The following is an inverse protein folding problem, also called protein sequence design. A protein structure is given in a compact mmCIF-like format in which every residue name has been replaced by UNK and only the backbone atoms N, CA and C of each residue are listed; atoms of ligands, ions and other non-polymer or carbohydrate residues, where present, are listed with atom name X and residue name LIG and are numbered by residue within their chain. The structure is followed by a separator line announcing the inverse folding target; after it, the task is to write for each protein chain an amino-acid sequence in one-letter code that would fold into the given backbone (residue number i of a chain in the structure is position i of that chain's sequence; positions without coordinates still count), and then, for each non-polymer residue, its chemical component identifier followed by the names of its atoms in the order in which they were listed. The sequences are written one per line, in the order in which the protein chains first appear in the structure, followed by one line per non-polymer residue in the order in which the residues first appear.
data_IF_010715303830
#
_entry.id   IF_010715303830
#
_cell.length_a   1.000
_cell.length_b   1.000
_cell.length_c   1.000
_cell.angle_alpha   90.00
_cell.angle_beta   90.00
_cell.angle_gamma   90.00
#
_symmetry.space_group_name_H-M   'P 1'
#
loop_
_entity.id
_entity.type
_entity.pdbx_description
1 polymer ?
#
# COMPACT_ATOMS: atom_id res chain seq x y z
N UNK A 1 -17.41 -16.80 -87.85
CA UNK A 1 -19.03 -16.58 -88.06
C UNK A 1 -19.73 -16.78 -86.84
N UNK A 2 -20.16 -15.86 -86.47
CA UNK A 2 -21.07 -14.39 -86.78
C UNK A 2 -20.62 -13.42 -85.65
N UNK A 3 -20.34 -12.26 -86.04
CA UNK A 3 -20.37 -10.96 -85.49
C UNK A 3 -21.80 -10.11 -84.76
N UNK A 4 -21.63 -10.29 -83.77
CA UNK A 4 -22.38 -9.32 -82.79
C UNK A 4 -22.28 -8.16 -82.22
N UNK A 5 -22.50 -7.29 -82.80
CA UNK A 5 -22.21 -5.27 -82.13
C UNK A 5 -23.21 -5.69 -81.13
N UNK A 6 -22.91 -4.68 -79.64
CA UNK A 6 -23.26 -4.23 -78.74
C UNK A 6 -23.39 -2.58 -79.12
N UNK A 7 -24.33 -1.63 -79.25
CA UNK A 7 -24.42 -0.26 -79.26
C UNK A 7 -24.13 0.30 -77.31
N UNK A 8 -23.59 0.85 -76.97
CA UNK A 8 -23.19 1.34 -75.71
C UNK A 8 -24.22 2.68 -76.22
N UNK A 9 -25.44 2.71 -74.95
CA UNK A 9 -26.49 3.39 -74.09
C UNK A 9 -25.41 4.27 -72.61
N UNK A 10 -25.10 5.57 -73.62
CA UNK A 10 -24.47 6.37 -72.28
C UNK A 10 -25.75 7.12 -71.37
N UNK A 11 -26.34 6.45 -69.99
CA UNK A 11 -27.27 7.43 -69.45
C UNK A 11 -25.86 8.27 -68.20
N UNK A 12 -27.00 9.39 -68.41
CA UNK A 12 -26.06 10.52 -67.35
C UNK A 12 -26.73 10.52 -66.16
N UNK A 13 -25.99 10.18 -65.30
CA UNK A 13 -26.53 10.43 -63.54
C UNK A 13 -26.50 11.81 -63.47
N UNK A 14 -27.58 12.68 -63.12
CA UNK A 14 -27.13 13.91 -62.25
C UNK A 14 -27.18 13.32 -60.43
N UNK A 15 -25.55 13.49 -60.48
CA UNK A 15 -25.73 13.28 -58.65
C UNK A 15 -26.35 15.00 -57.84
N UNK A 16 -26.95 14.66 -57.34
CA UNK A 16 -27.77 15.40 -56.55
C UNK A 16 -26.51 15.54 -54.82
N UNK A 17 -25.72 16.18 -54.91
CA UNK A 17 -24.97 16.47 -53.85
C UNK A 17 -26.00 17.03 -52.07
N UNK A 18 -26.38 16.12 -51.60
CA UNK A 18 -26.77 16.13 -50.31
C UNK A 18 -25.81 16.47 -49.29
N UNK A 19 -25.51 18.08 -49.04
CA UNK A 19 -24.60 18.64 -48.06
C UNK A 19 -25.38 17.82 -46.75
N UNK A 20 -24.63 16.94 -46.18
CA UNK A 20 -24.88 16.40 -44.69
C UNK A 20 -24.52 17.32 -43.65
N UNK A 21 -24.65 18.03 -43.44
CA UNK A 21 -23.66 19.30 -42.01
C UNK A 21 -23.78 17.84 -40.95
N UNK A 22 -22.30 17.58 -40.65
CA UNK A 22 -22.24 17.23 -39.17
C UNK A 22 -22.33 17.57 -38.25
N UNK A 23 -23.07 17.14 -37.15
CA UNK A 23 -23.20 17.87 -35.66
C UNK A 23 -21.69 18.34 -35.29
N UNK A 24 -21.60 19.51 -35.06
CA UNK A 24 -20.65 20.24 -34.23
C UNK A 24 -20.37 19.37 -32.68
N UNK A 25 -19.46 18.52 -32.79
CA UNK A 25 -19.19 17.57 -31.11
C UNK A 25 -19.39 18.61 -30.57
N UNK A 26 -19.91 18.81 -29.22
CA UNK A 26 -20.07 19.24 -28.26
C UNK A 26 -19.09 19.19 -27.51
N UNK A 27 -17.78 19.82 -27.18
CA UNK A 27 -16.68 19.50 -26.31
C UNK A 27 -17.34 19.57 -25.17
N UNK A 28 -16.74 17.87 -24.28
CA UNK A 28 -17.46 17.85 -22.84
C UNK A 28 -16.67 18.07 -22.34
N UNK A 29 -16.76 19.66 -20.95
CA UNK A 29 -16.70 19.91 -20.49
C UNK A 29 -15.57 19.24 -19.34
N UNK A 30 -14.30 19.76 -19.68
CA UNK A 30 -12.89 18.93 -18.83
C UNK A 30 -13.57 18.48 -17.26
N UNK A 31 -13.66 16.93 -17.18
CA UNK A 31 -13.78 17.15 -15.72
C UNK A 31 -12.64 17.89 -15.05
N UNK A 32 -13.61 18.65 -13.85
CA UNK A 32 -12.81 18.98 -12.50
C UNK A 32 -12.05 18.22 -12.20
N UNK A 33 -10.76 18.86 -11.62
CA UNK A 33 -10.13 18.21 -11.18
C UNK A 33 -10.26 16.98 -9.76
N UNK A 34 -10.75 16.18 -9.90
CA UNK A 34 -11.50 15.15 -8.98
C UNK A 34 -10.89 15.45 -7.43
N UNK A 35 -10.98 16.21 -6.23
CA UNK A 35 -10.45 16.68 -4.84
C UNK A 35 -9.84 15.24 -4.30
N UNK A 36 -8.41 15.19 -4.22
CA UNK A 36 -8.47 14.32 -3.03
C UNK A 36 -9.32 13.94 -1.87
N UNK A 37 -9.72 12.85 -1.71
CA UNK A 37 -10.09 12.23 -0.87
C UNK A 37 -9.75 12.55 0.56
N UNK A 38 -10.30 12.89 1.80
CA UNK A 38 -10.27 13.48 2.88
C UNK A 38 -10.74 12.72 4.21
N UNK A 39 -9.47 12.94 4.89
CA UNK A 39 -9.47 12.06 6.22
C UNK A 39 -10.25 12.45 6.83
N UNK A 40 -11.58 12.75 7.33
CA UNK A 40 -12.29 13.74 7.94
C UNK A 40 -12.82 12.58 9.10
N UNK A 41 -13.62 13.05 10.41
CA UNK A 41 -13.95 11.74 11.63
C UNK A 41 -14.91 11.01 11.02
N UNK A 42 -16.00 10.76 10.13
CA UNK A 42 -16.63 10.02 9.39
C UNK A 42 -15.93 9.23 8.73
N UNK A 43 -15.08 9.46 7.85
CA UNK A 43 -14.26 8.47 7.42
C UNK A 43 -12.90 7.80 7.90
N UNK A 44 -12.58 8.02 9.00
CA UNK A 44 -11.76 7.70 10.23
C UNK A 44 -12.38 6.64 10.94
N UNK A 45 -13.85 6.96 11.31
CA UNK A 45 -14.74 5.91 12.07
C UNK A 45 -14.80 4.78 11.28
N UNK A 46 -15.47 5.30 9.60
CA UNK A 46 -15.47 4.08 8.70
C UNK A 46 -14.27 3.40 8.57
N UNK A 47 -13.51 3.88 8.61
CA UNK A 47 -12.33 2.71 8.53
C UNK A 47 -11.42 1.83 9.21
N UNK A 48 -11.80 2.60 10.55
CA UNK A 48 -11.38 1.84 11.49
C UNK A 48 -12.79 0.81 11.94
N UNK A 49 -13.54 0.32 10.92
CA UNK A 49 -14.14 -0.75 11.59
C UNK A 49 -13.54 -1.91 11.00
N UNK A 50 -12.93 -2.11 10.53
CA UNK A 50 -11.99 -3.30 9.46
C UNK A 50 -11.22 -3.69 10.41
N UNK A 51 -10.34 -3.01 10.64
CA UNK A 51 -8.93 -3.20 11.74
C UNK A 51 -9.97 -4.08 13.31
N UNK A 52 -10.97 -3.18 13.52
CA UNK A 52 -11.49 -3.51 14.98
C UNK A 52 -12.34 -4.76 14.46
N UNK A 53 -12.73 -4.97 13.49
CA UNK A 53 -13.68 -6.12 13.09
C UNK A 53 -12.53 -7.93 13.70
N UNK A 54 -11.44 -7.25 13.23
CA UNK A 54 -10.68 -8.44 12.95
C UNK A 54 -9.50 -8.67 14.46
N UNK A 55 -9.36 -7.57 14.82
CA UNK A 55 -7.99 -7.60 15.63
C UNK A 55 -8.56 -8.48 16.85
N UNK A 56 -8.08 -9.86 17.50
CA UNK A 56 -8.19 -10.40 18.53
C UNK A 56 -9.52 -11.48 18.34
N UNK A 57 -10.13 -11.51 16.93
CA UNK A 57 -11.14 -12.53 16.49
C UNK A 57 -10.50 -14.08 16.95
N UNK A 58 -11.32 -15.04 17.24
CA UNK A 58 -10.86 -16.03 17.41
C UNK A 58 -10.15 -16.33 16.35
N UNK A 59 -9.33 -17.79 15.96
CA UNK A 59 -8.77 -18.60 14.96
C UNK A 59 -9.90 -19.47 14.72
N UNK A 60 -10.99 -19.87 13.89
CA UNK A 60 -11.79 -20.90 13.37
C UNK A 60 -11.07 -21.49 12.29
N UNK A 61 -10.67 -23.26 12.44
CA UNK A 61 -10.14 -23.79 11.76
C UNK A 61 -10.83 -24.01 10.54
N UNK A 62 -10.29 -24.33 9.31
CA UNK A 62 -9.07 -24.50 9.11
C UNK A 62 -8.82 -23.07 8.49
N UNK A 63 -9.45 -22.31 8.60
CA UNK A 63 -8.92 -20.47 8.17
C UNK A 63 -8.36 -19.52 8.59
N UNK A 64 -7.92 -20.70 9.87
CA UNK A 64 -6.32 -20.23 10.99
C UNK A 64 -4.77 -20.06 10.36
N UNK A 65 -4.99 -21.37 9.52
CA UNK A 65 -3.68 -21.57 8.78
C UNK A 65 -3.08 -20.88 8.06
N UNK A 66 -3.37 -19.21 8.70
CA UNK A 66 -2.33 -18.33 8.32
C UNK A 66 -0.92 -18.15 8.32
N UNK A 67 -0.13 -17.52 8.30
CA UNK A 67 1.17 -17.17 8.29
C UNK A 67 1.87 -18.09 9.46
N UNK A 68 1.02 -17.74 10.60
CA UNK A 68 1.57 -18.11 11.69
C UNK A 68 1.49 -20.05 12.13
N UNK A 69 1.01 -20.97 11.19
CA UNK A 69 0.66 -21.83 10.78
C UNK A 69 1.88 -22.75 10.60
N UNK A 70 2.06 -21.74 9.33
CA UNK A 70 3.24 -22.42 8.61
C UNK A 70 4.85 -22.60 9.17
N UNK A 71 5.50 -21.94 10.14
CA UNK A 71 6.13 -21.82 10.75
C UNK A 71 6.13 -22.75 11.96
N UNK A 72 5.50 -23.20 12.68
CA UNK A 72 5.10 -23.39 13.91
C UNK A 72 4.52 -24.19 14.02
N UNK A 73 5.26 -25.49 14.03
CA UNK A 73 4.74 -27.25 13.90
C UNK A 73 3.93 -27.10 15.50
N UNK A 74 3.70 -26.74 16.16
CA UNK A 74 3.72 -26.63 17.45
C UNK A 74 2.31 -25.89 18.49
N UNK A 75 1.73 -25.04 17.22
CA UNK A 75 0.77 -24.06 18.21
C UNK A 75 -0.16 -24.64 18.96
N UNK A 76 -0.38 -24.41 20.29
CA UNK A 76 -0.65 -24.95 21.13
C UNK A 76 -2.39 -24.04 21.18
N UNK A 77 -3.87 -25.16 21.71
CA UNK A 77 -4.65 -24.01 22.00
C UNK A 77 -4.74 -22.81 22.48
N UNK A 78 -3.84 -22.69 23.51
CA UNK A 78 -3.50 -21.41 24.09
C UNK A 78 -3.02 -20.18 24.12
N UNK A 79 -2.43 -20.65 22.67
CA UNK A 79 -1.51 -19.45 21.91
C UNK A 79 -1.87 -17.99 22.15
N UNK A 80 -3.13 -18.05 21.18
CA UNK A 80 -3.87 -16.64 20.87
C UNK A 80 -3.90 -15.73 22.55
N UNK A 81 -3.97 -16.65 23.49
CA UNK A 81 -4.31 -15.56 25.04
C UNK A 81 -2.88 -14.98 25.47
N UNK A 82 -1.76 -15.67 25.01
CA UNK A 82 -0.23 -14.93 25.31
C UNK A 82 0.49 -14.46 24.01
N UNK A 83 -0.38 -13.80 23.26
CA UNK A 83 -0.28 -13.38 22.27
C UNK A 83 -0.37 -11.82 22.12
N UNK A 84 0.04 -10.88 21.39
CA UNK A 84 -0.56 -9.75 21.31
C UNK A 84 -1.15 -9.98 19.93
N UNK A 85 -0.42 -9.76 18.90
CA UNK A 85 -0.93 -9.92 17.52
C UNK A 85 -1.54 -11.16 16.82
N UNK A 86 -3.04 -11.31 16.75
CA UNK A 86 -3.88 -12.20 16.32
C UNK A 86 -4.98 -11.61 16.25
N UNK A 87 -6.09 -12.68 15.25
CA UNK A 87 -6.87 -12.16 15.04
C UNK A 87 -7.20 -12.07 13.24
N UNK A 88 -7.09 -11.15 13.36
CA UNK A 88 -6.50 -10.73 11.47
C UNK A 88 -5.97 -12.10 11.29
N UNK A 89 -6.04 -12.03 9.18
CA UNK A 89 -5.80 -12.94 8.74
C UNK A 89 -3.83 -13.71 9.18
N UNK A 90 -3.23 -12.99 9.37
CA UNK A 90 -1.38 -13.40 9.63
C UNK A 90 -1.24 -12.31 10.61
N UNK A 91 0.06 -12.28 11.22
CA UNK A 91 0.82 -11.59 12.09
C UNK A 91 0.55 -10.15 11.82
N UNK A 92 1.10 -9.74 10.55
CA UNK A 92 1.45 -8.40 10.34
C UNK A 92 0.07 -7.62 9.74
N UNK A 93 -0.87 -8.39 9.49
CA UNK A 93 -1.85 -7.73 9.41
C UNK A 93 -2.69 -7.72 10.56
N UNK A 94 -2.48 -8.17 11.72
CA UNK A 94 -3.00 -7.75 13.05
C UNK A 94 -2.26 -6.63 13.47
N UNK A 95 -0.53 -6.70 13.01
CA UNK A 95 -0.27 -5.11 13.65
C UNK A 95 -0.08 -3.47 12.71
N UNK A 96 -0.31 -3.92 11.73
CA UNK A 96 -0.63 -2.99 10.72
C UNK A 96 -2.08 -2.24 11.33
N UNK A 97 -3.20 -3.42 11.53
CA UNK A 97 -4.84 -2.70 11.80
C UNK A 97 -4.31 -2.40 13.21
N UNK A 98 -3.43 -2.65 14.08
CA UNK A 98 -3.27 -1.68 15.38
C UNK A 98 -2.59 -0.27 14.80
N UNK A 99 -1.74 -0.51 14.03
CA UNK A 99 -1.25 0.94 13.43
C UNK A 99 -2.20 1.92 12.81
N UNK A 100 -3.15 1.06 12.42
CA UNK A 100 -4.04 2.05 11.80
C UNK A 100 -5.19 2.67 12.94
N UNK A 101 -5.98 1.69 13.90
CA UNK A 101 -6.61 2.51 15.04
C UNK A 101 -5.64 2.77 15.57
N UNK A 102 -4.80 3.02 16.50
CA UNK A 102 -3.91 3.81 16.94
C UNK A 102 -3.70 5.64 15.86
N UNK A 103 -3.52 5.35 14.82
CA UNK A 103 -3.66 6.26 14.26
C UNK A 103 -4.96 7.24 13.59
N UNK A 104 -6.10 6.33 13.43
CA UNK A 104 -7.07 7.08 13.77
C UNK A 104 -7.70 7.42 14.66
N UNK A 105 -7.23 6.80 15.76
CA UNK A 105 -8.06 7.31 17.11
C UNK A 105 -6.63 8.52 17.33
N UNK A 106 -5.62 8.94 17.14
CA UNK A 106 -5.09 9.69 17.79
C UNK A 106 -5.76 10.80 16.65
N UNK A 107 -5.76 11.13 15.86
CA UNK A 107 -5.90 11.88 15.01
C UNK A 107 -7.42 12.71 15.02
N UNK A 108 -8.83 11.24 15.65
CA UNK A 108 -10.20 11.94 15.87
C UNK A 108 -10.54 11.24 17.49
N UNK A 109 -9.50 11.68 18.38
CA UNK A 109 -10.20 10.94 19.44
C UNK A 109 -11.33 11.08 19.65
N UNK A 110 -12.17 11.60 19.50
CA UNK A 110 -13.57 11.77 19.40
C UNK A 110 -14.74 10.96 18.46
N UNK A 111 -14.12 9.85 18.23
CA UNK A 111 -14.64 9.10 16.89
C UNK A 111 -15.78 7.76 18.29
N UNK A 112 -17.12 7.83 17.79
CA UNK A 112 -18.19 6.85 18.60
C UNK A 112 -17.61 5.48 19.09
N UNK A 113 -16.34 5.19 18.66
CA UNK A 113 -16.01 3.80 18.41
C UNK A 113 -14.70 4.25 18.92
N UNK A 114 -14.07 5.19 19.63
CA UNK A 114 -13.03 5.22 20.14
C UNK A 114 -12.25 4.97 21.78
N UNK A 115 -13.67 4.58 22.13
CA UNK A 115 -13.65 3.54 23.56
C UNK A 115 -13.02 2.00 23.13
N UNK A 116 -14.27 1.78 22.38
CA UNK A 116 -13.79 0.29 21.85
C UNK A 116 -12.37 0.13 21.11
N UNK A 117 -12.15 1.29 20.42
CA UNK A 117 -10.32 0.97 19.65
C UNK A 117 -9.43 0.96 21.17
N UNK A 118 -9.53 1.82 22.46
CA UNK A 118 -8.95 1.72 23.42
C UNK A 118 -9.13 0.40 23.72
N UNK A 119 -10.31 -0.23 24.35
CA UNK A 119 -10.07 -1.17 25.30
C UNK A 119 -9.52 -2.42 24.20
N UNK A 120 -9.47 -2.52 22.84
CA UNK A 120 -8.80 -3.22 21.71
C UNK A 120 -7.63 -3.46 22.15
N UNK A 121 -6.92 -2.10 21.94
CA UNK A 121 -5.48 -1.84 22.04
C UNK A 121 -4.51 -2.44 23.34
N UNK A 122 -6.02 -1.86 24.41
CA UNK A 122 -5.30 -2.19 26.47
C UNK A 122 -5.40 -3.52 26.08
N UNK A 123 -6.21 -4.40 25.69
CA UNK A 123 -6.24 -5.67 25.89
C UNK A 123 -4.72 -6.92 25.37
N UNK A 124 -4.42 -5.95 23.57
CA UNK A 124 -3.43 -6.43 22.88
C UNK A 124 -2.21 -6.36 23.30
N UNK A 125 -2.11 -4.90 23.65
CA UNK A 125 -0.85 -4.30 23.55
C UNK A 125 -0.37 -4.37 25.27
N UNK A 126 -0.95 -5.71 26.32
CA UNK A 126 -0.31 -5.53 27.30
C UNK A 126 1.36 -6.59 27.57
N UNK A 127 2.06 -6.03 28.61
CA UNK A 127 3.14 -6.70 28.88
C UNK A 127 3.12 -8.16 28.74
N UNK A 128 2.49 -8.86 29.42
CA UNK A 128 2.14 -10.23 29.33
C UNK A 128 1.96 -10.99 27.69
N UNK A 129 1.08 -9.66 27.17
CA UNK A 129 1.02 -10.55 25.40
C UNK A 129 2.02 -10.34 24.74
N UNK A 130 2.87 -9.44 25.10
CA UNK A 130 4.21 -8.66 24.41
C UNK A 130 5.28 -10.12 24.93
N UNK A 131 5.68 -10.34 26.07
CA UNK A 131 6.33 -11.22 26.49
C UNK A 131 5.91 -12.57 26.18
N UNK A 132 5.07 -12.87 25.54
CA UNK A 132 4.56 -14.04 24.64
C UNK A 132 5.14 -13.78 22.93
N UNK A 133 5.04 -12.49 22.52
CA UNK A 133 5.86 -12.67 21.23
C UNK A 133 7.05 -12.47 21.41
N UNK A 134 8.15 -12.29 22.30
CA UNK A 134 8.86 -12.37 22.71
C UNK A 134 9.72 -14.09 22.54
N UNK A 135 8.92 -14.74 23.42
CA UNK A 135 8.98 -16.30 23.48
C UNK A 135 9.18 -16.92 22.15
N UNK A 136 7.56 -16.46 21.47
CA UNK A 136 7.95 -17.14 19.92
C UNK A 136 8.65 -16.47 19.30
N UNK A 137 9.75 -15.61 19.01
CA UNK A 137 10.44 -14.88 18.50
C UNK A 137 11.66 -14.87 18.45
N UNK A 138 11.78 -16.02 19.54
CA UNK A 138 13.45 -16.47 20.18
C UNK A 138 13.22 -18.09 19.87
N UNK A 139 12.05 -18.62 19.68
CA UNK A 139 11.93 -20.16 19.67
C UNK A 139 12.97 -20.44 18.12
N UNK A 140 13.08 -21.88 18.30
CA UNK A 140 13.89 -22.20 17.09
C UNK A 140 13.17 -22.34 16.01
N UNK A 141 13.83 -21.33 14.64
CA UNK A 141 13.02 -21.33 13.57
C UNK A 141 12.01 -20.32 13.12
N UNK A 142 11.98 -19.57 14.73
CA UNK A 142 10.86 -18.03 14.77
C UNK A 142 11.65 -16.97 14.48
N UNK A 143 13.02 -16.76 14.25
CA UNK A 143 13.83 -15.92 14.47
C UNK A 143 13.79 -15.03 13.20
N UNK A 144 13.23 -15.63 12.23
CA UNK A 144 13.09 -15.00 10.20
C UNK A 144 11.24 -14.72 10.15
N UNK A 145 10.55 -15.19 11.30
CA UNK A 145 9.28 -14.79 11.08
C UNK A 145 8.59 -13.52 10.66
N UNK A 146 8.16 -13.21 9.49
CA UNK A 146 7.54 -12.18 9.46
C UNK A 146 9.03 -10.88 9.00
N UNK A 147 10.10 -11.33 8.79
CA UNK A 147 11.20 -10.34 7.93
C UNK A 147 11.20 -10.43 6.15
N UNK A 148 11.44 -9.16 5.99
CA UNK A 148 11.37 -8.01 6.99
C UNK A 148 9.74 -7.34 7.35
N UNK A 149 8.80 -7.50 6.51
CA UNK A 149 7.89 -6.87 6.11
C UNK A 149 7.22 -6.50 7.79
N UNK A 150 6.24 -7.81 8.09
CA UNK A 150 5.84 -7.60 9.80
C UNK A 150 6.68 -6.75 10.96
N UNK A 151 8.20 -7.06 10.96
CA UNK A 151 8.96 -6.57 11.73
C UNK A 151 8.57 -4.95 11.40
N UNK A 152 8.64 -4.55 9.95
CA UNK A 152 8.67 -2.80 9.65
C UNK A 152 7.43 -2.37 9.91
N UNK A 153 6.09 -3.39 9.85
CA UNK A 153 4.72 -2.93 10.16
C UNK A 153 4.73 -2.33 12.02
N UNK A 154 5.71 -3.32 12.81
CA UNK A 154 5.71 -3.36 14.51
C UNK A 154 6.51 -2.07 14.55
N UNK A 155 7.82 -1.37 14.23
CA UNK A 155 8.35 -0.58 14.40
C UNK A 155 7.63 0.53 13.99
N UNK A 156 6.69 0.45 13.14
CA UNK A 156 6.08 1.57 12.41
C UNK A 156 5.12 1.62 13.65
N UNK A 157 4.18 0.83 13.96
CA UNK A 157 3.55 1.09 15.14
C UNK A 157 4.15 1.73 16.73
N UNK A 158 4.91 0.82 16.92
CA UNK A 158 6.02 1.33 18.13
C UNK A 158 6.29 2.79 18.06
N UNK A 159 6.69 3.37 16.98
CA UNK A 159 7.10 4.93 16.68
C UNK A 159 5.72 5.94 16.37
N UNK A 160 4.71 5.45 16.19
CA UNK A 160 3.43 6.16 16.12
C UNK A 160 3.08 6.45 17.32
N UNK A 161 2.82 5.07 18.64
CA UNK A 161 2.74 5.62 19.72
C UNK A 161 3.05 5.77 20.99
N UNK A 162 5.05 5.60 20.81
CA UNK A 162 5.86 6.36 21.25
C UNK A 162 6.19 7.94 20.87
N UNK A 163 5.53 8.87 19.51
CA UNK A 163 5.44 10.11 19.70
C UNK A 163 4.20 10.39 19.70
N UNK A 164 3.21 9.58 20.54
CA UNK A 164 1.91 10.69 21.14
C UNK A 164 1.46 11.09 21.99
N UNK A 165 1.38 12.05 22.61
CA UNK A 165 1.39 12.69 23.93
C UNK A 165 -0.50 12.37 24.99
N UNK A 166 0.18 10.99 25.08
CA UNK A 166 -1.24 10.25 25.46
C UNK A 166 -1.13 9.18 26.55
N UNK A 167 -1.33 9.03 27.24
CA UNK A 167 -0.99 8.42 28.41
C UNK A 167 -1.05 6.67 28.47
N UNK A 168 -2.56 6.01 27.90
CA UNK A 168 -2.72 5.09 27.09
C UNK A 168 -1.36 4.60 26.10
N UNK A 169 -1.29 5.62 24.94
CA UNK A 169 -0.28 5.44 23.56
C UNK A 169 0.98 5.29 24.74
N UNK A 170 1.74 6.10 25.86
CA UNK A 170 2.60 5.93 26.69
C UNK A 170 3.22 4.43 26.98
N UNK A 171 1.88 4.03 27.58
CA UNK A 171 2.08 3.12 28.25
C UNK A 171 2.07 1.46 27.13
N UNK A 172 1.67 1.17 26.13
CA UNK A 172 1.39 0.31 24.82
C UNK A 172 2.71 0.93 24.43
N UNK A 173 3.32 1.69 24.09
CA UNK A 173 4.81 2.15 23.55
C UNK A 173 5.66 1.18 24.48
N UNK A 174 5.36 1.92 25.89
CA UNK A 174 6.58 1.11 27.04
C UNK A 174 6.55 -0.62 26.84
N UNK A 175 5.51 -0.91 26.75
CA UNK A 175 5.00 -2.93 26.82
C UNK A 175 5.56 -3.38 25.49
N UNK A 176 5.57 -2.74 23.81
CA UNK A 176 6.37 -2.67 22.65
C UNK A 176 7.69 -2.73 22.78
N UNK A 177 8.25 -2.06 23.36
CA UNK A 177 9.93 -1.99 23.48
C UNK A 177 10.55 -3.06 23.18
N UNK A 178 10.31 -3.72 24.38
CA UNK A 178 11.13 -4.68 24.12
C UNK A 178 11.24 -5.68 23.17
N UNK A 179 10.04 -6.20 22.40
CA UNK A 179 9.73 -6.53 21.12
C UNK A 179 10.37 -5.67 19.93
N UNK A 180 10.29 -4.75 19.98
CA UNK A 180 11.01 -3.45 19.12
C UNK A 180 12.42 -3.50 19.23
N UNK A 181 13.36 -3.65 20.62
CA UNK A 181 14.70 -4.22 20.37
C UNK A 181 15.00 -5.29 20.23
N UNK A 182 14.52 -6.42 19.87
CA UNK A 182 14.62 -7.68 19.00
C UNK A 182 14.70 -7.79 17.51
N UNK A 183 13.73 -6.65 17.05
CA UNK A 183 13.70 -6.69 16.32
C UNK A 183 15.08 -5.85 15.49
N UNK A 184 15.33 -4.42 16.49
CA UNK A 184 16.19 -3.79 15.74
C UNK A 184 17.57 -4.49 15.54
N UNK A 185 17.65 -5.11 16.83
CA UNK A 185 19.02 -6.17 16.89
C UNK A 185 19.24 -7.13 15.40
N UNK A 186 18.06 -7.33 14.85
CA UNK A 186 17.79 -8.45 14.18
C UNK A 186 18.25 -7.95 12.92
N UNK A 187 17.38 -6.50 12.41
CA UNK A 187 17.33 -5.63 11.00
C UNK A 187 18.70 -5.53 10.40
N UNK A 188 19.96 -4.95 11.41
CA UNK A 188 20.90 -5.01 10.64
C UNK A 188 21.97 -6.51 9.90
N UNK A 189 21.78 -7.42 10.88
CA UNK A 189 21.89 -8.93 10.47
C UNK A 189 21.41 -9.16 9.33
N UNK A 190 20.17 -8.75 9.06
CA UNK A 190 19.16 -9.38 8.12
C UNK A 190 19.67 -8.54 6.75
N UNK A 191 19.93 -7.14 6.78
CA UNK A 191 20.50 -6.25 5.79
C UNK A 191 21.91 -6.63 5.21
N UNK A 192 22.70 -7.29 5.79
CA UNK A 192 24.11 -7.71 5.75
C UNK A 192 23.93 -9.06 5.01
N UNK A 193 22.57 -9.84 5.50
CA UNK A 193 22.69 -11.44 4.56
C UNK A 193 22.16 -10.87 3.32
N UNK A 194 21.73 -9.72 2.84
CA UNK A 194 21.36 -10.09 1.66
C UNK A 194 21.92 -9.43 0.72
N UNK A 195 21.97 -10.45 -0.44
CA UNK A 195 22.77 -10.37 -1.94
C UNK A 195 22.48 -9.61 -2.88
N UNK A 196 20.87 -9.28 -2.77
CA UNK A 196 20.22 -8.96 -3.97
C UNK A 196 18.98 -8.58 -3.39
N UNK A 197 18.67 -7.06 -3.72
CA UNK A 197 16.85 -6.89 -3.36
C UNK A 197 15.72 -7.63 -4.27
N UNK A 198 14.86 -7.98 -3.41
CA UNK A 198 13.51 -8.67 -3.85
C UNK A 198 12.51 -7.79 -4.26
N UNK A 199 12.43 -7.60 -5.87
CA UNK A 199 12.09 -6.80 -7.16
C UNK A 199 10.22 -7.28 -6.94
N UNK A 200 9.53 -7.86 -5.96
CA UNK A 200 8.34 -8.61 -6.20
C UNK A 200 7.40 -7.35 -5.68
N UNK A 201 6.01 -7.40 -6.15
CA UNK A 201 4.88 -6.91 -5.79
C UNK A 201 4.34 -7.25 -4.61
N UNK A 202 5.02 -8.30 -3.70
CA UNK A 202 4.36 -8.89 -2.60
C UNK A 202 5.31 -8.34 -0.70
N UNK A 203 4.70 -8.74 0.28
CA UNK A 203 5.59 -8.87 1.44
C UNK A 203 6.99 -8.92 1.08
N UNK A 204 7.52 -9.92 0.32
CA UNK A 204 8.97 -9.91 0.55
C UNK A 204 9.45 -8.53 -0.25
N UNK A 205 9.27 -7.35 -0.85
CA UNK A 205 9.33 -6.04 -1.32
C UNK A 205 10.32 -5.29 -0.69
N UNK A 206 11.81 -5.69 -1.22
CA UNK A 206 13.16 -4.50 -0.63
C UNK A 206 12.68 -3.11 -0.47
N UNK A 207 12.04 -3.40 -1.14
CA UNK A 207 12.20 -0.93 -1.22
C UNK A 207 11.23 -1.03 -0.43
N UNK A 208 9.68 -1.70 -1.12
CA UNK A 208 8.82 -1.12 0.24
C UNK A 208 9.49 -0.89 2.05
N UNK A 209 9.95 -1.75 2.81
CA UNK A 209 11.16 -2.59 3.53
C UNK A 209 11.31 -1.58 4.28
N UNK A 210 12.21 -1.27 3.18
CA UNK A 210 13.25 -0.54 3.58
C UNK A 210 12.75 1.11 3.69
N UNK A 211 12.43 1.45 2.96
CA UNK A 211 11.31 2.71 3.21
C UNK A 211 10.56 2.98 4.40
N UNK A 212 10.04 2.22 5.15
CA UNK A 212 9.24 2.08 5.92
C UNK A 212 10.06 1.92 7.12
N UNK A 213 10.76 1.42 7.26
CA UNK A 213 12.02 0.97 8.71
C UNK A 213 13.38 2.34 8.07
N UNK A 214 13.45 3.25 7.11
CA UNK A 214 13.63 4.70 7.07
C UNK A 214 12.85 5.63 7.97
N UNK A 215 11.61 5.73 6.88
CA UNK A 215 10.29 6.48 8.25
C UNK A 215 10.53 6.49 9.53
N UNK A 216 10.51 5.11 10.02
CA UNK A 216 11.04 4.20 11.54
C UNK A 216 12.66 5.53 11.81
N UNK A 217 13.36 4.92 11.45
CA UNK A 217 14.58 5.42 12.11
C UNK A 217 14.71 7.17 11.97
N UNK A 218 13.85 7.98 10.88
CA UNK A 218 13.95 9.24 11.57
C UNK A 218 13.16 9.63 12.30
N UNK A 219 11.51 9.20 12.43
CA UNK A 219 10.61 9.40 13.38
C UNK A 219 11.25 9.29 14.52
N UNK A 220 12.06 8.64 14.77
CA UNK A 220 12.51 7.82 16.16
C UNK A 220 14.00 8.23 16.87
N UNK A 221 14.65 8.89 15.63
CA UNK A 221 15.89 9.29 15.54
C UNK A 221 17.24 8.37 16.07
N UNK A 222 16.93 7.46 15.25
CA UNK A 222 18.34 6.54 15.12
C UNK A 222 18.86 6.32 14.12
N UNK A 223 19.73 7.17 14.44
CA UNK A 223 20.62 7.65 13.42
C UNK A 223 21.73 6.37 12.32
N UNK A 224 21.98 5.57 13.37
CA UNK A 224 23.04 4.75 13.08
C UNK A 224 22.44 3.38 11.86
N UNK A 225 20.65 3.57 12.50
CA UNK A 225 20.14 2.33 11.41
C UNK A 225 19.73 3.23 10.24
N UNK A 226 19.73 4.51 10.22
CA UNK A 226 19.23 4.97 9.06
C UNK A 226 20.06 4.94 7.98
N UNK A 227 21.81 5.68 8.49
CA UNK A 227 22.69 5.41 7.67
C UNK A 227 22.95 4.18 7.26
N UNK A 228 22.32 3.11 7.88
CA UNK A 228 22.69 1.75 7.36
C UNK A 228 21.70 1.58 6.45
N UNK A 229 20.42 2.03 6.32
CA UNK A 229 19.53 1.45 5.65
C UNK A 229 20.12 2.41 4.25
N UNK A 230 19.98 3.66 4.41
CA UNK A 230 20.69 4.69 3.18
C UNK A 230 21.52 4.45 1.99
N UNK A 231 23.23 3.27 3.09
CA UNK A 231 23.72 2.73 2.13
C UNK A 231 23.34 1.18 1.51
N UNK A 232 22.25 0.58 2.15
CA UNK A 232 22.00 -0.48 1.06
C UNK A 232 20.72 0.05 0.89
N UNK A 233 20.27 0.69 0.92
CA UNK A 233 19.51 1.36 -0.77
C UNK A 233 19.76 1.78 -1.95
N UNK A 234 21.05 2.63 -1.33
CA UNK A 234 22.25 3.25 -2.47
C UNK A 234 22.68 1.96 -3.45
N UNK A 235 23.28 1.18 -2.33
CA UNK A 235 23.68 -0.23 -2.78
C UNK A 235 22.63 -0.92 -4.02
N UNK A 236 21.86 -1.12 -3.49
CA UNK A 236 20.87 -1.80 -4.26
C UNK A 236 19.65 -1.33 -5.55
N UNK A 237 20.14 -0.13 -5.08
CA UNK A 237 18.66 0.41 -6.09
C UNK A 237 19.35 2.14 -7.48
N UNK A 238 20.56 2.14 -6.70
CA UNK A 238 21.18 3.40 -7.49
C UNK A 238 21.80 3.71 -8.91
N UNK A 239 21.74 2.01 -9.33
CA UNK A 239 22.37 2.00 -10.64
C UNK A 239 21.21 1.22 -11.43
N UNK A 240 19.88 1.05 -10.78
CA UNK A 240 18.32 0.97 -11.65
C UNK A 240 18.11 1.73 -12.45
N UNK A 241 17.81 1.53 -13.91
CA UNK A 241 16.95 2.84 -14.69
C UNK A 241 15.97 1.46 -15.55
N UNK A 242 15.32 2.02 -16.11
CA UNK A 242 14.47 1.53 -17.22
C UNK A 242 13.69 0.93 -16.95
N UNK A 243 12.60 1.56 -15.55
CA UNK A 243 11.38 0.22 -14.78
C UNK A 243 10.64 -0.36 -15.97
N UNK A 244 10.30 -1.12 -16.35
CA UNK A 244 8.93 -1.75 -16.46
C UNK A 244 7.64 -1.52 -16.35
N UNK A 245 6.67 -0.61 -16.44
CA UNK A 245 5.54 -1.03 -15.37
C UNK A 245 4.72 -1.88 -16.06
N UNK A 246 4.52 -2.09 -17.07
CA UNK A 246 3.58 -3.19 -18.09
C UNK A 246 4.09 -4.61 -17.77
N UNK A 247 5.57 -4.82 -17.32
CA UNK A 247 5.45 -6.22 -16.81
C UNK A 247 5.70 -6.17 -14.73
N UNK A 248 4.93 -5.50 -14.29
CA UNK A 248 4.99 -6.01 -12.70
C UNK A 248 4.13 -6.22 -11.98
N UNK A 249 2.85 -5.84 -12.67
CA UNK A 249 1.44 -6.54 -12.01
C UNK A 249 1.74 -8.32 -12.64
N UNK A 250 1.40 -8.66 -11.23
CA UNK A 250 1.12 -10.36 -11.41
C UNK A 250 -0.71 -10.23 -10.80
N UNK A 251 -0.83 -11.28 -11.23
CA UNK A 251 -2.37 -11.49 -10.12
C UNK A 251 -2.37 -11.05 -8.42
N UNK A 252 -1.65 -11.69 -7.84
CA UNK A 252 -1.73 -11.34 -6.52
C UNK A 252 -0.91 -10.40 -5.63
N UNK A 253 -0.15 -9.13 -6.70
CA UNK A 253 0.87 -7.72 -5.82
C UNK A 253 -0.45 -7.11 -5.57
N UNK A 254 -0.02 -6.62 -4.57
CA UNK A 254 -0.57 -5.21 -3.98
C UNK A 254 -0.01 -4.12 -3.00
N UNK A 255 1.74 -4.47 -4.53
CA UNK A 255 2.67 -3.54 -4.35
C UNK A 255 2.62 -2.93 -5.86
N UNK A 256 3.84 -1.66 -5.80
CA UNK A 256 4.39 -1.54 -7.11
C UNK A 256 6.13 -1.82 -7.25
N UNK A 257 6.36 -2.70 -7.58
CA UNK A 257 7.59 -2.58 -7.60
C UNK A 257 8.61 -1.32 -8.05
N UNK A 258 7.90 -0.82 -9.55
CA UNK A 258 8.55 0.03 -10.00
C UNK A 258 8.49 1.72 -8.70
N UNK A 259 6.98 1.61 -8.38
CA UNK A 259 6.65 2.37 -7.58
C UNK A 259 7.08 2.74 -6.25
N UNK A 260 7.76 1.82 -5.65
CA UNK A 260 8.19 1.32 -4.39
C UNK A 260 9.13 1.23 -4.05
N UNK A 261 9.89 1.38 -5.65
CA UNK A 261 11.56 1.92 -5.34
C UNK A 261 11.93 3.33 -5.76
N UNK A 262 11.22 3.86 -6.59
CA UNK A 262 11.20 5.37 -6.80
C UNK A 262 10.82 5.83 -5.76
N UNK A 263 9.89 5.54 -4.63
CA UNK A 263 9.07 6.34 -3.26
C UNK A 263 10.57 5.96 -2.39
N UNK A 264 10.93 4.86 -2.28
CA UNK A 264 12.58 4.82 -1.42
C UNK A 264 13.77 5.68 -1.83
N UNK A 265 13.84 6.10 -3.22
CA UNK A 265 14.52 6.44 -3.87
C UNK A 265 14.40 7.97 -3.44
N UNK A 266 13.42 8.41 -3.83
CA UNK A 266 12.79 9.61 -3.19
C UNK A 266 13.13 9.98 -1.53
N UNK A 267 13.23 9.58 -0.78
CA UNK A 267 13.33 9.20 0.63
C UNK A 267 15.16 9.33 0.93
N UNK A 268 15.86 8.84 -0.13
CA UNK A 268 17.45 8.48 -0.09
C UNK A 268 18.59 9.09 -0.80
N UNK A 269 17.67 9.94 -1.88
CA UNK A 269 18.42 10.78 -2.79
C UNK A 269 18.03 11.92 -2.86
N UNK A 270 19.31 13.46 -2.37
CA UNK A 270 18.91 14.77 -2.77
C UNK A 270 18.12 15.17 -3.58
N UNK A 271 17.26 16.17 -3.49
CA UNK A 271 16.16 16.20 -4.88
C UNK A 271 16.33 16.43 -5.94
N UNK A 272 17.39 16.88 -6.23
CA UNK A 272 18.69 17.41 -7.46
C UNK A 272 19.14 15.60 -8.26
N UNK A 273 19.75 14.96 -7.44
CA UNK A 273 19.91 13.83 -7.37
C UNK A 273 18.87 12.69 -8.00
N UNK A 274 17.89 12.71 -7.13
CA UNK A 274 16.74 12.09 -7.20
C UNK A 274 15.70 12.45 -8.80
N UNK A 275 15.95 13.44 -9.09
CA UNK A 275 15.08 14.13 -10.71
C UNK A 275 15.57 13.11 -11.67
N UNK A 276 17.27 13.15 -11.43
CA UNK A 276 17.90 12.63 -12.45
C UNK A 276 17.58 11.25 -12.76
N UNK A 277 17.86 10.81 -11.41
CA UNK A 277 17.84 9.03 -10.62
C UNK A 277 16.15 8.56 -11.85
N UNK A 278 15.01 9.36 -11.13
CA UNK A 278 14.00 8.86 -11.86
C UNK A 278 13.65 9.17 -12.99
N UNK A 279 14.52 10.23 -13.66
CA UNK A 279 13.94 10.74 -15.13
C UNK A 279 14.61 8.92 -16.09
N UNK A 280 15.70 8.47 -15.72
CA UNK A 280 15.95 7.39 -16.26
C UNK A 280 15.38 6.35 -15.95
N UNK A 281 15.14 6.22 -14.68
CA UNK A 281 14.04 4.86 -13.76
C UNK A 281 12.80 4.31 -14.10
N UNK A 282 12.27 5.50 -13.93
CA UNK A 282 10.71 5.35 -14.09
C UNK A 282 10.42 6.53 -15.72
N UNK A 283 9.35 5.60 -16.69
CA UNK A 283 9.15 6.58 -17.70
C UNK A 283 7.63 7.58 -17.57
N UNK A 284 8.13 8.39 -18.71
CA UNK A 284 7.01 9.93 -18.47
C UNK A 284 5.69 8.80 -18.23
N UNK A 285 4.73 10.50 -17.36
CA UNK A 285 3.44 9.68 -17.29
C UNK A 285 2.64 10.19 -18.66
N UNK A 286 2.92 10.74 -19.57
CA UNK A 286 2.38 10.46 -20.83
C UNK A 286 2.86 9.34 -22.02
N UNK A 287 4.16 8.69 -21.33
CA UNK A 287 4.58 7.48 -22.64
C UNK A 287 3.76 6.35 -22.26
N UNK A 288 3.28 5.63 -23.85
CA UNK A 288 2.62 4.40 -23.81
C UNK A 288 3.35 3.82 -22.76
N UNK A 289 4.33 3.66 -22.00
CA UNK A 289 4.85 2.29 -21.21
C UNK A 289 4.55 2.72 -20.19
N UNK A 290 4.12 4.28 -19.58
CA UNK A 290 3.74 4.63 -17.71
C UNK A 290 1.84 3.88 -18.16
N UNK A 291 1.40 3.94 -19.44
CA UNK A 291 -0.14 3.36 -19.10
C UNK A 291 -0.79 2.79 -18.11
N UNK A 292 0.09 1.53 -17.50
CA UNK A 292 0.13 0.48 -16.78
C UNK A 292 -0.69 0.93 -15.28
N UNK A 293 0.52 1.93 -15.06
CA UNK A 293 0.41 2.81 -13.88
C UNK A 293 -0.57 3.82 -13.65
N UNK A 294 -1.33 3.78 -14.54
CA UNK A 294 -2.62 4.66 -14.68
C UNK A 294 -4.08 4.04 -14.38
N UNK A 295 -3.68 3.00 -14.27
CA UNK A 295 -5.01 1.54 -14.31
C UNK A 295 -4.94 1.75 -12.67
N UNK A 296 -6.81 2.39 -12.32
CA UNK A 296 -7.00 1.80 -10.71
C UNK A 296 -6.64 0.52 -10.29
N UNK A 297 -8.45 -0.02 -9.53
CA UNK A 297 -8.94 -0.82 -9.23
C UNK A 297 -8.41 -2.14 -10.38
N UNK A 298 -7.63 -3.28 -10.80
CA UNK A 298 -8.13 -4.05 -11.75
C UNK A 298 -9.08 -4.71 -11.76
N UNK A 299 -10.41 -4.92 -12.35
CA UNK A 299 -11.30 -5.86 -12.59
C UNK A 299 -10.39 -7.55 -12.76
N UNK A 300 -11.36 -8.10 -12.04
CA UNK A 300 -11.14 -9.49 -12.51
C UNK A 300 -12.45 -10.19 -12.75
N UNK A 301 -12.37 -11.05 -13.51
CA UNK A 301 -13.09 -12.08 -14.64
C UNK A 301 -14.02 -12.82 -13.21
N UNK A 302 -15.65 -12.85 -13.87
CA UNK A 302 -16.59 -13.45 -13.23
C UNK A 302 -16.59 -14.87 -13.35
N UNK A 303 -16.69 -15.35 -11.87
CA UNK A 303 -16.40 -17.14 -11.64
C UNK A 303 -17.88 -17.19 -10.86
N UNK A 304 -18.41 -18.42 -11.78
CA UNK A 304 -19.71 -19.12 -11.08
C UNK A 304 -19.13 -20.26 -10.08
N UNK A 305 -17.94 -20.85 -9.68
CA UNK A 305 -17.54 -21.47 -8.99
C UNK A 305 -16.95 -21.22 -7.65
N UNK A 306 -17.64 -21.84 -6.92
CA UNK A 306 -17.45 -21.60 -5.26
C UNK A 306 -15.65 -21.62 -4.66
N UNK A 307 -15.21 -22.35 -5.78
CA UNK A 307 -13.87 -22.71 -4.92
C UNK A 307 -13.06 -21.68 -5.96
N UNK A 308 -13.56 -21.22 -6.53
CA UNK A 308 -12.62 -19.66 -7.99
C UNK A 308 -12.99 -18.83 -7.42
N UNK A 309 -14.40 -18.41 -6.98
CA UNK A 309 -14.57 -16.89 -6.01
C UNK A 309 -13.25 -17.20 -4.78
N UNK A 310 -13.57 -18.10 -4.30
CA UNK A 310 -12.85 -17.97 -2.94
C UNK A 310 -11.10 -17.74 -3.41
N UNK A 311 -10.91 -18.23 -4.46
CA UNK A 311 -9.58 -17.70 -4.45
C UNK A 311 -9.44 -16.41 -5.44
N UNK A 312 -9.90 -16.12 -6.06
CA UNK A 312 -10.39 -14.67 -7.04
C UNK A 312 -10.18 -13.75 -5.58
N UNK A 313 -10.98 -13.81 -4.44
CA UNK A 313 -11.62 -12.90 -3.21
C UNK A 313 -9.85 -12.26 -2.86
N UNK A 314 -8.95 -13.31 -2.54
CA UNK A 314 -7.85 -12.95 -1.90
C UNK A 314 -7.13 -11.85 -3.08
N UNK A 315 -6.93 -12.77 -4.35
CA UNK A 315 -6.51 -11.40 -5.63
C UNK A 315 -7.06 -10.41 -5.75
N UNK A 316 -8.11 -10.32 -5.44
CA UNK A 316 -9.20 -8.94 -5.53
C UNK A 316 -8.67 -8.18 -4.70
N UNK A 317 -8.30 -8.46 -3.35
CA UNK A 317 -8.34 -7.69 -2.22
C UNK A 317 -6.15 -7.26 -2.45
N UNK A 318 -5.85 -7.97 -2.99
CA UNK A 318 -4.56 -7.35 -3.60
C UNK A 318 -4.39 -6.26 -4.47
N UNK A 319 -5.14 -6.44 -5.65
CA UNK A 319 -5.30 -5.96 -6.77
C UNK A 319 -5.85 -4.09 -6.00
N UNK A 320 -6.91 -4.11 -5.24
CA UNK A 320 -7.77 -3.28 -4.37
C UNK A 320 -6.33 -2.48 -3.84
N UNK A 321 -6.09 -3.59 -2.90
CA UNK A 321 -4.79 -2.80 -2.24
C UNK A 321 -3.47 -2.04 -2.72
N UNK A 322 -2.78 -2.84 -4.35
CA UNK A 322 -2.21 -2.56 -5.23
C UNK A 322 -2.21 -0.80 -5.75
N UNK A 323 -3.59 -0.56 -5.56
CA UNK A 323 -4.26 0.64 -6.34
C UNK A 323 -4.20 2.15 -4.95
N UNK A 324 -4.51 1.46 -3.62
CA UNK A 324 -4.03 2.58 -2.62
C UNK A 324 -2.58 2.69 -2.38
N UNK A 325 -1.82 1.05 -2.77
CA UNK A 325 -0.32 1.60 -2.55
C UNK A 325 -0.05 2.65 -3.64
N UNK A 326 -0.03 2.51 -4.79
CA UNK A 326 0.98 2.98 -5.63
C UNK A 326 -0.08 5.11 -5.55
N UNK A 327 -1.29 4.93 -5.03
CA UNK A 327 -1.75 6.35 -4.61
C UNK A 327 -0.58 7.24 -3.46
N UNK A 328 0.22 6.18 -2.51
CA UNK A 328 0.65 6.80 -1.82
C UNK A 328 2.38 7.28 -2.00
N UNK A 329 3.02 5.67 -3.16
CA UNK A 329 3.95 6.22 -3.62
C UNK A 329 3.81 7.63 -5.20
N UNK A 330 2.91 7.51 -5.64
CA UNK A 330 2.47 8.89 -5.76
C UNK A 330 2.98 10.35 -5.56
N UNK A 331 1.98 10.01 -4.33
CA UNK A 331 2.08 11.16 -3.60
C UNK A 331 3.64 11.50 -2.96
N UNK A 332 4.19 10.37 -2.93
CA UNK A 332 5.70 10.75 -1.85
C UNK A 332 6.51 11.24 -3.19
N UNK A 333 6.62 10.41 -4.34
CA UNK A 333 7.10 11.48 -5.78
C UNK A 333 6.67 12.38 -5.65
N UNK A 334 5.54 12.55 -5.98
CA UNK A 334 5.36 14.26 -6.08
C UNK A 334 5.86 15.42 -5.02
N UNK A 335 5.49 14.88 -4.16
CA UNK A 335 6.40 15.65 -2.69
C UNK A 335 7.72 15.74 -2.90
N UNK A 336 8.21 14.65 -3.30
CA UNK A 336 10.27 14.51 -4.07
C UNK A 336 10.55 15.91 -4.80
N UNK A 337 9.82 15.72 -5.64
CA UNK A 337 10.21 16.98 -6.93
C UNK A 337 10.07 17.82 -6.48
N UNK A 338 10.69 18.82 -7.29
CA UNK A 338 10.68 20.30 -7.26
C UNK A 338 9.04 20.87 -7.92
N UNK A 339 8.75 21.77 -6.83
CA UNK A 339 7.06 22.49 -7.22
C UNK A 339 6.54 22.70 -8.54
N UNK A 340 7.46 23.08 -9.19
CA UNK A 340 6.92 23.51 -10.66
C UNK A 340 7.32 22.05 -11.65
N UNK A 341 8.14 21.18 -11.37
CA UNK A 341 8.22 19.90 -11.75
C UNK A 341 6.72 19.82 -12.72
N UNK A 342 6.70 19.40 -13.81
CA UNK A 342 5.11 19.18 -15.06
C UNK A 342 4.64 17.63 -14.07
N UNK A 343 5.70 16.80 -13.45
CA UNK A 343 5.07 15.48 -12.97
C UNK A 343 3.89 15.57 -11.53
N UNK A 344 4.31 16.65 -11.05
CA UNK A 344 3.53 16.44 -9.76
C UNK A 344 2.43 16.89 -10.11
N UNK A 345 1.99 17.50 -10.79
CA UNK A 345 0.00 17.50 -10.76
C UNK A 345 -0.42 16.22 -11.25
N UNK A 346 0.41 15.56 -12.20
CA UNK A 346 0.18 14.11 -12.87
C UNK A 346 0.14 13.55 -11.84
N UNK A 347 1.13 12.87 -10.95
CA UNK A 347 1.41 12.10 -10.04
C UNK A 347 0.59 12.59 -8.77
N UNK A 348 -0.05 13.66 -8.32
CA UNK A 348 -1.21 13.83 -7.63
C UNK A 348 -2.43 13.47 -7.74
N UNK A 349 -2.95 13.64 -9.62
CA UNK A 349 -4.16 13.42 -9.72
C UNK A 349 -4.35 12.06 -9.69
N UNK A 350 -3.07 10.86 -10.47
CA UNK A 350 -3.10 9.70 -9.95
C UNK A 350 -2.93 9.04 -8.97
N UNK A 351 -2.78 9.62 -7.65
CA UNK A 351 -3.06 9.40 -6.67
C UNK A 351 -4.49 9.64 -5.75
N UNK A 352 -5.06 10.54 -6.45
CA UNK A 352 -6.19 10.97 -5.70
C UNK A 352 -7.21 9.76 -6.94
N UNK A 353 -7.01 9.46 -8.00
CA UNK A 353 -7.53 8.78 -8.33
C UNK A 353 -7.35 7.26 -7.81
N UNK A 354 -6.34 6.71 -8.05
CA UNK A 354 -6.50 5.73 -7.57
C UNK A 354 -6.76 5.30 -5.78
N UNK A 355 -6.74 6.01 -4.96
CA UNK A 355 -7.14 6.46 -3.85
C UNK A 355 -8.81 5.97 -3.67
N UNK A 356 -9.10 7.30 -4.66
CA UNK A 356 -10.77 6.63 -4.70
C UNK A 356 -11.14 5.40 -5.19
N UNK A 357 -10.82 4.82 -6.60
CA UNK A 357 -10.98 3.79 -6.74
C UNK A 357 -10.88 2.78 -5.65
N UNK A 358 -9.59 2.56 -4.79
CA UNK A 358 -9.53 1.66 -3.72
C UNK A 358 -10.26 1.99 -2.90
N UNK A 359 -10.60 2.90 -2.10
CA UNK A 359 -11.64 3.28 -1.11
C UNK A 359 -13.70 2.84 -1.83
N UNK A 360 -13.53 2.78 -3.14
CA UNK A 360 -14.72 2.89 -3.64
C UNK A 360 -15.21 1.18 -3.40
N UNK A 361 -14.06 0.68 -3.41
CA UNK A 361 -13.58 -1.27 -3.66
C UNK A 361 -13.33 -1.86 -2.19
N UNK A 362 -13.15 -0.93 -1.35
CA UNK A 362 -12.74 -1.38 0.07
C UNK A 362 -13.75 -2.97 0.70
N UNK A 363 -14.80 -3.21 0.44
CA UNK A 363 -16.16 -4.02 0.49
C UNK A 363 -16.19 -4.66 -0.14
N UNK A 364 -15.52 -4.66 -1.83
CA UNK A 364 -16.02 -5.21 -2.60
C UNK A 364 -15.05 -6.69 -2.03
N UNK A 365 -14.06 -6.78 -1.61
CA UNK A 365 -13.22 -8.42 -0.93
C UNK A 365 -14.00 -8.61 0.08
N UNK A 366 -13.84 -10.15 0.47
CA UNK A 366 -14.35 -10.58 1.72
C UNK A 366 -13.83 -10.36 2.71
N UNK A 367 -14.15 -10.87 3.84
CA UNK A 367 -13.40 -10.55 4.97
C UNK A 367 -11.53 -10.98 5.03
N UNK A 368 -11.40 -12.36 4.61
CA UNK A 368 -9.76 -12.69 4.32
C UNK A 368 -9.53 -11.88 3.24
N UNK A 369 -9.84 -11.05 2.46
CA UNK A 369 -9.12 -9.95 1.66
C UNK A 369 -9.36 -8.45 2.20
N UNK A 370 -10.37 -7.88 2.78
CA UNK A 370 -10.58 -6.68 3.21
C UNK A 370 -9.75 -6.56 4.19
N UNK A 371 -9.53 -7.30 5.33
CA UNK A 371 -8.94 -6.60 6.72
C UNK A 371 -8.12 -5.53 6.89
N UNK A 372 -6.83 -5.83 5.49
CA UNK A 372 -5.98 -4.87 5.73
C UNK A 372 -6.24 -3.58 4.75
N UNK A 373 -6.93 -3.72 3.99
CA UNK A 373 -6.92 -2.41 2.79
C UNK A 373 -7.32 -1.12 3.87
N UNK A 374 -8.41 -0.72 4.50
CA UNK A 374 -8.66 0.06 5.22
C UNK A 374 -6.75 0.57 5.92
N UNK A 375 -6.11 0.03 6.39
CA UNK A 375 -4.85 0.29 6.73
C UNK A 375 -3.71 0.94 5.43
N UNK A 376 -3.42 0.58 4.75
CA UNK A 376 -3.17 1.24 3.21
C UNK A 376 -4.20 2.60 2.73
N UNK A 377 -5.19 2.61 2.93
CA UNK A 377 -6.56 3.76 2.93
C UNK A 377 -5.92 4.77 3.92
N UNK A 378 -5.52 3.88 4.89
CA UNK A 378 -5.31 5.12 6.11
C UNK A 378 -4.17 5.90 6.05
N UNK A 379 -3.06 4.99 5.55
CA UNK A 379 -1.23 5.53 5.16
C UNK A 379 -1.63 7.06 4.25
N UNK A 380 -2.05 5.97 3.01
CA UNK A 380 -2.43 7.28 2.38
C UNK A 380 -3.13 8.77 2.43
N UNK A 381 -4.04 8.48 2.81
CA UNK A 381 -4.57 9.92 3.26
C UNK A 381 -4.38 10.78 4.46
N UNK A 382 -3.19 9.89 5.36
CA UNK A 382 -2.51 10.44 6.18
C UNK A 382 -1.42 11.16 5.86
N UNK A 383 -0.49 10.67 4.70
CA UNK A 383 0.31 11.27 3.58
C UNK A 383 -0.46 12.25 3.10
N UNK A 384 -1.26 12.23 2.13
CA UNK A 384 -1.70 13.45 1.28
C UNK A 384 -2.55 14.87 2.07
N UNK A 385 -2.81 14.52 3.42
CA UNK A 385 -2.77 15.68 4.53
C UNK A 385 -1.95 16.35 5.03
N UNK A 386 -0.38 15.47 5.36
CA UNK A 386 1.07 16.37 5.51
C UNK A 386 1.42 17.53 4.57
N UNK A 387 1.20 16.62 3.27
CA UNK A 387 1.43 17.58 1.69
C UNK A 387 0.86 18.67 1.52
N UNK A 388 -0.66 18.64 2.13
CA UNK A 388 -1.50 19.28 1.73
C UNK A 388 -0.89 21.08 2.72
N UNK A 389 -0.86 20.44 4.09
CA UNK A 389 -0.49 21.33 5.36
C UNK A 389 0.99 21.96 4.52
N UNK A 390 1.96 21.67 3.72
CA UNK A 390 2.84 21.96 3.89
C UNK A 390 2.91 22.67 3.19
N UNK A 391 2.02 22.55 1.81
CA UNK A 391 1.77 23.44 0.60
C UNK A 391 1.15 24.98 0.94
N UNK A 392 0.18 24.75 1.90
CA UNK A 392 -0.94 25.66 2.48
C UNK A 392 0.42 26.69 3.51
N UNK A 393 0.77 26.20 4.12
CA UNK A 393 1.74 27.42 4.70
C UNK A 393 2.96 27.70 4.56
N UNK A 394 2.68 27.97 2.99
CA UNK A 394 4.20 29.15 2.27
C UNK A 394 2.92 29.93 1.43
#
# INVERSE_FOLDING_TARGET
MTIWSRRSTAIAALALGVLVSAPAASAQPAAQPATAPVLDRETAQWLATLPLSCVGKPHAPPRSRGYLYQTTAAIKPDFAKTRAFYGCYDWHSSVNSMWAMAKLLRRHPDMQIAKLIREKLNEHLSADAITGEIAFFNEDGNQTFERPYGWAWLLRLYSELGSWDDPDAKKWAANIEPLAKVFLERIPLYLNTLAAPMRVGTHGNTAYSLKMLLEYARNSNVPALEAALVDRAKTFFLADAGCAPNVEVSGSDFLSPCLTEAALMADVLPQQHFVKWLDAFLPAPDSPQFKALTIGVIEMPQSNEELEKAKMMGAKAHLIGLAVSRARSFEDLAAALPQRDARVGAYRALAASHARSSIKSMYDADYSGSHWIATFITDYLVSAHRTSLANSGR
#
